data_IF_543896661956
#
_entry.id   IF_543896661956
#
_cell.length_a   1.000
_cell.length_b   1.000
_cell.length_c   1.000
_cell.angle_alpha   90.00
_cell.angle_beta   90.00
_cell.angle_gamma   90.00
#
_symmetry.space_group_name_H-M   'P 1'
#
loop_
_entity.id
_entity.type
_entity.pdbx_description
1 polymer ?
#
# COMPACT_ATOMS: atom_id res chain seq x y z
N UNK A 1 -1.55 17.08 -35.25
CA UNK A 1 -2.16 17.59 -34.13
C UNK A 1 -1.59 17.05 -33.54
N UNK A 2 -0.94 17.69 -32.05
CA UNK A 2 -0.14 17.22 -30.71
C UNK A 2 -1.49 17.91 -29.62
N UNK A 3 -2.94 16.94 -28.88
CA UNK A 3 -3.50 17.38 -28.50
C UNK A 3 -2.93 17.53 -27.10
N UNK A 4 -2.60 18.70 -26.86
CA UNK A 4 -2.10 18.91 -25.06
C UNK A 4 -3.60 18.70 -24.30
N UNK A 5 -2.75 17.20 -23.65
CA UNK A 5 -3.24 16.87 -22.81
C UNK A 5 -3.75 17.65 -21.35
N UNK A 6 -4.92 17.81 -21.43
CA UNK A 6 -5.52 18.65 -20.11
C UNK A 6 -5.73 18.45 -18.56
N UNK A 7 -5.08 16.74 -18.28
CA UNK A 7 -5.53 16.39 -17.68
C UNK A 7 -4.15 16.33 -15.97
N UNK A 8 -2.52 16.86 -16.37
CA UNK A 8 -2.11 17.08 -15.65
C UNK A 8 -2.13 18.36 -14.75
N UNK A 9 -2.94 19.42 -14.71
CA UNK A 9 -3.64 20.28 -13.93
C UNK A 9 -4.39 20.27 -12.26
N UNK A 10 -4.55 19.49 -12.62
CA UNK A 10 -5.67 18.56 -11.36
C UNK A 10 -4.93 17.67 -10.39
N UNK A 11 -3.87 16.90 -10.36
CA UNK A 11 -2.94 16.37 -9.80
C UNK A 11 -2.74 17.63 -8.51
N UNK A 12 -1.95 18.72 -8.93
CA UNK A 12 -1.35 19.40 -7.89
C UNK A 12 -1.92 20.15 -6.75
N UNK A 13 -3.62 19.86 -6.90
CA UNK A 13 -4.41 20.42 -5.95
C UNK A 13 -4.85 19.78 -5.25
N UNK A 14 -4.73 18.31 -5.39
CA UNK A 14 -5.07 17.57 -4.30
C UNK A 14 -4.32 17.05 -3.07
N UNK A 15 -2.97 17.22 -3.39
CA UNK A 15 -1.79 17.37 -2.47
C UNK A 15 -1.59 18.25 -1.61
N UNK A 16 -1.92 19.23 -1.72
CA UNK A 16 -2.51 21.04 -0.90
C UNK A 16 -3.57 20.53 0.35
N UNK A 17 -3.96 19.42 0.38
CA UNK A 17 -5.39 19.28 1.28
C UNK A 17 -5.28 18.37 2.11
N UNK A 18 -3.84 17.62 2.19
CA UNK A 18 -3.65 16.26 2.85
C UNK A 18 -2.65 16.03 3.99
N UNK A 19 -2.31 17.75 4.76
CA UNK A 19 -1.47 17.14 5.67
C UNK A 19 -2.12 17.32 7.03
N UNK A 20 -3.35 17.03 7.37
CA UNK A 20 -3.83 17.35 9.05
C UNK A 20 -4.31 15.88 9.59
N UNK A 21 -4.33 14.78 9.43
CA UNK A 21 -4.51 14.07 9.66
C UNK A 21 -3.54 13.00 10.56
N UNK A 22 -2.54 12.59 9.23
CA UNK A 22 -1.37 11.69 9.83
C UNK A 22 -0.40 12.14 11.06
N UNK A 23 -0.03 11.52 11.94
CA UNK A 23 0.70 11.55 13.09
C UNK A 23 1.85 10.79 13.19
N UNK A 24 3.09 12.01 13.15
CA UNK A 24 4.87 11.27 13.87
C UNK A 24 4.49 10.36 14.72
N UNK A 25 4.97 8.58 14.54
CA UNK A 25 4.76 7.52 15.74
C UNK A 25 5.61 8.27 16.80
N UNK A 26 5.98 7.41 17.68
CA UNK A 26 6.73 8.08 19.02
C UNK A 26 8.00 6.99 19.35
N UNK A 27 8.17 6.66 17.99
CA UNK A 27 9.73 6.38 17.34
C UNK A 27 9.88 5.59 16.28
N UNK A 28 10.82 5.21 14.93
CA UNK A 28 10.84 5.62 14.02
C UNK A 28 10.26 4.31 13.97
N UNK A 29 9.62 3.54 12.72
CA UNK A 29 8.72 2.01 12.09
C UNK A 29 9.39 1.87 10.75
N UNK A 30 10.78 0.98 11.20
CA UNK A 30 11.31 0.09 10.77
C UNK A 30 11.54 -0.38 10.42
N UNK A 31 11.42 -1.32 8.78
CA UNK A 31 10.75 -2.37 8.48
C UNK A 31 11.81 -3.24 7.84
N UNK A 32 12.59 -2.44 6.77
CA UNK A 32 13.30 -3.28 5.20
C UNK A 32 14.67 -2.15 5.78
N UNK A 33 15.04 -0.89 5.77
CA UNK A 33 16.38 -0.55 5.89
C UNK A 33 15.77 1.14 6.53
N UNK A 34 16.93 1.28 7.06
CA UNK A 34 16.60 3.13 7.40
C UNK A 34 16.96 3.95 6.19
N UNK A 35 17.64 3.82 5.45
CA UNK A 35 17.54 4.62 3.99
C UNK A 35 15.93 4.86 3.51
N UNK A 36 15.09 4.39 4.27
CA UNK A 36 13.43 4.38 3.20
C UNK A 36 12.76 5.26 4.66
N UNK A 37 13.73 5.65 5.24
CA UNK A 37 12.65 6.68 6.52
C UNK A 37 12.46 7.94 5.85
N UNK A 38 11.24 8.48 6.20
CA UNK A 38 10.85 9.95 5.52
C UNK A 38 11.57 10.67 6.72
N UNK A 39 12.06 11.88 5.85
CA UNK A 39 12.30 13.07 6.86
C UNK A 39 11.12 13.52 7.34
N UNK A 40 9.98 13.92 6.61
CA UNK A 40 9.03 14.80 6.64
C UNK A 40 7.84 14.07 5.78
N UNK A 41 6.83 14.31 6.51
CA UNK A 41 5.21 13.89 5.84
C UNK A 41 5.51 13.58 4.26
N UNK A 42 5.54 12.56 3.39
CA UNK A 42 5.51 12.99 2.25
C UNK A 42 4.48 11.91 1.44
N UNK A 43 4.19 12.59 0.26
CA UNK A 43 2.84 11.88 -0.92
C UNK A 43 3.68 11.21 -1.75
N UNK A 44 2.93 9.69 -2.32
CA UNK A 44 3.08 9.61 -3.21
C UNK A 44 2.18 9.00 -4.47
N UNK A 45 2.15 8.50 -5.59
CA UNK A 45 1.45 8.20 -6.04
C UNK A 45 1.39 7.21 -7.30
N UNK A 46 0.66 5.77 -7.10
CA UNK A 46 0.32 5.20 -8.08
C UNK A 46 -0.08 5.39 -9.00
N UNK A 47 0.85 5.29 -10.61
CA UNK A 47 -0.40 5.23 -11.58
C UNK A 47 -0.07 4.29 -12.59
N UNK A 48 -1.13 3.34 -13.06
CA UNK A 48 -0.83 2.72 -14.41
C UNK A 48 -0.64 3.43 -15.61
N UNK A 49 0.53 2.90 -16.27
CA UNK A 49 1.68 3.53 -16.78
C UNK A 49 2.42 2.65 -17.50
N UNK A 50 3.32 2.83 -18.51
CA UNK A 50 4.54 2.55 -18.93
C UNK A 50 5.70 3.23 -17.83
N UNK A 51 6.20 2.26 -17.26
CA UNK A 51 7.76 2.48 -16.61
C UNK A 51 8.75 3.60 -18.11
N UNK A 52 9.29 4.18 -17.35
CA UNK A 52 10.45 4.86 -18.22
C UNK A 52 11.33 3.99 -18.20
N UNK A 53 11.92 2.92 -17.27
CA UNK A 53 13.01 2.79 -17.32
C UNK A 53 12.73 1.44 -17.05
N UNK A 54 11.44 0.45 -16.84
CA UNK A 54 11.18 -0.85 -17.56
C UNK A 54 9.73 -1.31 -18.02
N UNK A 55 9.62 -2.46 -18.56
CA UNK A 55 7.92 -2.53 -19.71
C UNK A 55 6.86 -2.86 -18.19
N UNK A 56 6.91 -2.14 -17.32
CA UNK A 56 6.45 -2.64 -15.66
C UNK A 56 5.33 -1.56 -16.26
N UNK A 57 3.84 -1.75 -15.79
CA UNK A 57 2.90 -0.84 -16.36
C UNK A 57 1.94 -0.27 -14.81
N UNK A 58 2.71 -0.11 -13.59
CA UNK A 58 2.47 0.38 -12.77
C UNK A 58 3.63 1.59 -12.18
N UNK A 59 3.11 2.41 -12.10
CA UNK A 59 4.72 3.75 -11.88
C UNK A 59 4.29 3.84 -10.59
N UNK A 60 5.35 4.40 -9.83
CA UNK A 60 5.68 5.20 -8.35
C UNK A 60 5.98 6.68 -8.86
N UNK A 61 4.86 7.46 -8.31
CA UNK A 61 5.87 9.06 -8.78
C UNK A 61 6.23 9.66 -7.00
N UNK A 62 6.74 10.56 -6.94
CA UNK A 62 7.12 11.29 -6.33
C UNK A 62 5.57 12.73 -5.70
N UNK A 63 6.04 13.74 -4.85
CA UNK A 63 5.31 14.72 -5.30
C UNK A 63 5.54 15.57 -6.50
N UNK A 64 6.46 15.63 -6.64
CA UNK A 64 7.25 16.55 -8.19
C UNK A 64 6.20 15.63 -9.53
N UNK A 65 6.16 14.50 -9.16
CA UNK A 65 5.07 13.83 -10.57
C UNK A 65 6.59 12.95 -11.09
N UNK A 66 7.72 12.92 -10.12
CA UNK A 66 8.83 12.37 -11.00
C UNK A 66 8.57 10.77 -10.90
N UNK A 67 8.82 9.52 -11.92
CA UNK A 67 8.55 8.06 -11.54
C UNK A 67 10.14 7.84 -10.76
N UNK A 68 9.84 7.12 -9.21
CA UNK A 68 10.71 6.69 -8.58
C UNK A 68 10.78 5.31 -8.81
N UNK A 69 9.81 4.82 -8.58
CA UNK A 69 10.19 3.35 -8.87
C UNK A 69 8.66 2.63 -9.72
N UNK A 70 8.90 1.75 -9.92
CA UNK A 70 7.96 1.12 -10.79
C UNK A 70 7.49 -0.69 -10.34
N UNK A 71 6.49 -1.05 -10.78
CA UNK A 71 6.01 -2.41 -9.87
C UNK A 71 5.43 -3.35 -11.02
N UNK A 72 6.45 -4.29 -10.96
CA UNK A 72 5.51 -5.81 -11.75
C UNK A 72 4.70 -6.41 -10.81
N UNK A 73 3.41 -7.21 -11.88
CA UNK A 73 2.45 -7.38 -11.21
C UNK A 73 2.71 -9.09 -11.99
N UNK A 74 2.71 -9.97 -11.08
CA UNK A 74 2.66 -11.57 -11.71
C UNK A 74 1.86 -12.39 -10.93
N UNK A 75 1.07 -12.92 -11.51
CA UNK A 75 0.10 -13.82 -10.92
C UNK A 75 -0.59 -13.11 -9.36
N UNK A 76 0.12 -13.43 -7.86
CA UNK A 76 -0.03 -13.33 -6.88
C UNK A 76 0.97 -12.43 -6.30
N UNK A 77 1.92 -12.02 -6.87
CA UNK A 77 2.92 -11.29 -6.49
C UNK A 77 2.61 -10.43 -7.36
N UNK A 78 3.71 -9.39 -6.63
CA UNK A 78 4.32 -8.09 -6.80
C UNK A 78 5.48 -7.63 -5.95
N UNK A 79 6.26 -6.52 -7.23
CA UNK A 79 7.74 -6.48 -6.94
C UNK A 79 8.00 -4.95 -7.54
N UNK A 80 8.37 -4.26 -6.47
CA UNK A 80 9.04 -3.02 -6.63
C UNK A 80 9.93 -3.36 -6.93
N UNK A 81 10.45 -2.17 -8.08
CA UNK A 81 12.12 -1.87 -8.51
C UNK A 81 12.24 -0.39 -8.49
N UNK A 82 13.30 -0.56 -8.16
CA UNK A 82 14.20 0.82 -8.39
C UNK A 82 14.57 1.33 -10.44
N UNK A 83 14.72 2.12 -10.19
CA UNK A 83 14.84 2.99 -11.76
C UNK A 83 16.16 2.58 -12.14
N UNK A 84 16.93 1.80 -11.96
CA UNK A 84 17.93 0.71 -12.62
C UNK A 84 17.24 -0.71 -12.94
N UNK A 85 16.17 -0.92 -12.42
CA UNK A 85 15.76 -2.24 -12.58
C UNK A 85 15.91 -3.55 -11.51
N UNK A 86 16.53 -2.82 -10.01
CA UNK A 86 16.72 -3.80 -9.45
C UNK A 86 15.81 -3.75 -8.59
N UNK A 87 15.08 -5.31 -8.20
CA UNK A 87 14.15 -5.51 -7.36
C UNK A 87 14.47 -5.25 -5.87
N UNK A 88 13.72 -4.62 -4.77
CA UNK A 88 13.93 -3.68 -3.65
C UNK A 88 13.33 -4.52 -3.01
N UNK A 89 11.90 -4.88 -2.99
CA UNK A 89 11.00 -6.14 -2.10
C UNK A 89 9.89 -6.70 -3.12
N UNK A 90 9.09 -7.78 -2.69
CA UNK A 90 8.12 -7.76 -3.00
C UNK A 90 6.84 -8.51 -1.95
N UNK A 91 5.84 -8.65 -2.40
CA UNK A 91 4.39 -9.02 -1.63
C UNK A 91 3.77 -10.49 -2.60
N UNK A 92 3.39 -11.36 -1.94
CA UNK A 92 2.83 -12.42 -1.80
C UNK A 92 1.41 -12.47 -1.50
N UNK A 93 0.36 -12.91 -2.15
CA UNK A 93 -0.84 -12.85 -1.22
C UNK A 93 -1.36 -14.04 -1.51
N UNK A 94 -2.06 -14.55 -0.42
CA UNK A 94 -2.97 -15.99 -0.68
C UNK A 94 -4.62 -15.58 0.09
N UNK A 95 -5.15 -15.87 -0.82
CA UNK A 95 -6.70 -15.80 -0.33
C UNK A 95 -6.91 -16.81 -0.72
N UNK A 96 -8.06 -17.24 0.93
CA UNK A 96 -8.26 -18.54 1.03
C UNK A 96 -10.02 -18.22 1.25
N UNK A 97 -11.09 -18.71 0.80
CA UNK A 97 -12.46 -18.74 0.60
C UNK A 97 -12.74 -19.55 1.60
N UNK A 98 -13.23 -19.54 3.20
CA UNK A 98 -13.29 -20.29 4.25
C UNK A 98 -15.03 -21.07 4.21
N UNK A 99 -15.87 -20.82 3.63
CA UNK A 99 -17.61 -21.17 3.81
C UNK A 99 -18.07 -20.61 2.75
N UNK A 100 -19.01 -21.19 2.61
CA UNK A 100 -20.89 -20.96 1.45
C UNK A 100 -20.48 -19.45 2.08
N UNK A 101 -20.95 -18.68 3.35
CA UNK A 101 -21.17 -17.67 3.28
C UNK A 101 -20.16 -16.35 2.83
N UNK A 102 -18.99 -16.30 2.32
CA UNK A 102 -18.34 -15.38 1.05
C UNK A 102 -17.30 -15.30 2.42
N UNK A 103 -16.91 -15.81 3.27
CA UNK A 103 -15.80 -15.37 4.11
C UNK A 103 -14.33 -15.28 3.79
N UNK A 104 -13.68 -14.79 3.64
CA UNK A 104 -12.51 -14.73 2.65
C UNK A 104 -10.96 -14.81 3.72
N UNK A 105 -10.03 -15.34 3.73
CA UNK A 105 -8.87 -15.26 4.82
C UNK A 105 -7.75 -14.76 3.65
N UNK A 106 -7.17 -13.93 3.65
CA UNK A 106 -5.85 -13.15 3.18
C UNK A 106 -4.84 -13.34 4.03
N UNK A 107 -3.97 -13.79 3.73
CA UNK A 107 -2.42 -13.46 3.92
C UNK A 107 -1.60 -13.23 2.86
N UNK A 108 -0.79 -11.60 2.92
CA UNK A 108 -0.03 -11.13 2.62
C UNK A 108 1.44 -11.31 3.29
N UNK A 109 2.02 -11.87 2.63
CA UNK A 109 4.01 -12.01 2.61
C UNK A 109 4.53 -11.14 2.73
N UNK A 110 5.84 -10.22 3.10
CA UNK A 110 6.48 -9.15 2.89
C UNK A 110 8.05 -9.84 2.66
N UNK A 111 8.73 -10.07 1.68
CA UNK A 111 9.54 -10.80 1.39
C UNK A 111 11.22 -9.42 0.62
N UNK A 112 12.25 -9.70 0.57
CA UNK A 112 13.30 -9.03 0.31
C UNK A 112 13.91 -9.59 -1.53
N UNK A 113 13.76 -8.83 -2.71
CA UNK A 113 14.13 -8.52 -3.79
C UNK A 113 12.85 -9.25 -4.61
N UNK A 114 13.80 -10.38 -4.90
CA UNK A 114 12.69 -11.76 -5.86
C UNK A 114 12.55 -12.60 -4.87
N UNK A 115 13.22 -12.91 -3.86
CA UNK A 115 12.69 -14.10 -2.61
C UNK A 115 11.27 -14.26 -2.48
N UNK A 116 10.63 -15.02 -3.07
CA UNK A 116 8.82 -15.38 -2.71
C UNK A 116 8.90 -16.34 -1.79
N UNK A 117 9.98 -17.27 -0.76
CA UNK A 117 9.90 -18.06 -0.30
C UNK A 117 10.24 -17.31 1.20
N UNK A 118 10.71 -15.94 1.79
CA UNK A 118 10.97 -16.23 3.15
C UNK A 118 9.97 -14.28 3.32
N UNK A 119 8.97 -14.43 4.32
CA UNK A 119 7.87 -13.34 4.60
C UNK A 119 9.25 -12.47 5.42
N UNK A 120 10.32 -12.30 4.82
CA UNK A 120 11.30 -11.31 5.73
C UNK A 120 11.10 -10.22 6.28
N UNK A 121 10.42 -9.90 5.93
CA UNK A 121 10.05 -7.96 6.42
C UNK A 121 8.73 -7.81 6.89
N UNK A 122 8.12 -9.31 7.24
CA UNK A 122 6.49 -9.12 7.78
C UNK A 122 5.62 -9.91 7.48
N UNK A 123 4.35 -10.06 7.53
CA UNK A 123 3.30 -10.96 7.38
C UNK A 123 1.94 -10.03 7.58
N UNK A 124 1.08 -9.78 6.73
CA UNK A 124 0.08 -9.01 6.64
C UNK A 124 -1.50 -10.29 6.86
N UNK A 125 -2.15 -10.10 7.85
CA UNK A 125 -3.36 -10.87 8.02
C UNK A 125 -4.86 -10.61 7.87
N UNK A 126 -5.70 -10.62 7.46
CA UNK A 126 -6.94 -10.33 7.70
C UNK A 126 -8.20 -11.79 7.16
N UNK A 127 -9.30 -11.42 7.85
CA UNK A 127 -10.77 -12.25 7.58
C UNK A 127 -11.58 -11.20 7.11
N UNK A 128 -12.46 -11.08 6.27
CA UNK A 128 -13.33 -10.56 5.88
C UNK A 128 -14.64 -11.19 4.74
N UNK A 129 -15.48 -10.69 5.03
CA UNK A 129 -16.94 -11.31 4.06
C UNK A 129 -16.91 -9.63 2.98
N UNK A 130 -17.05 -10.10 1.80
CA UNK A 130 -17.82 -9.56 0.55
C UNK A 130 -18.78 -9.22 0.84
N UNK A 131 -19.55 -7.71 0.59
CA UNK A 131 -21.08 -7.53 0.75
C UNK A 131 -21.35 -7.78 -0.57
N UNK A 132 -22.21 -8.70 -1.04
CA UNK A 132 -22.84 -9.55 -2.02
C UNK A 132 -23.27 -8.54 -2.97
N UNK A 133 -23.77 -7.18 -3.10
CA UNK A 133 -24.32 -6.34 -4.00
C UNK A 133 -22.86 -5.37 -4.67
N UNK A 134 -21.81 -5.23 -3.83
CA UNK A 134 -20.88 -4.13 -4.30
C UNK A 134 -19.73 -4.71 -4.70
N UNK A 135 -19.65 -6.43 -4.31
CA UNK A 135 -18.36 -7.36 -3.91
C UNK A 135 -17.62 -6.20 -2.78
N UNK A 136 -17.84 -4.93 -1.90
CA UNK A 136 -16.60 -4.13 -1.28
C UNK A 136 -16.42 -5.29 -0.33
N UNK A 137 -15.05 -5.37 0.57
CA UNK A 137 -14.97 -6.13 1.89
C UNK A 137 -15.84 -4.84 2.52
N UNK A 138 -16.25 -5.91 3.90
CA UNK A 138 -16.86 -4.99 4.84
C UNK A 138 -16.57 -5.20 6.41
N UNK A 139 -15.90 -4.02 6.66
CA UNK A 139 -14.82 -4.24 8.01
C UNK A 139 -14.32 -4.73 7.89
N UNK A 140 -13.05 -4.49 6.93
CA UNK A 140 -11.52 -4.79 6.69
C UNK A 140 -10.98 -4.62 7.37
N UNK A 141 -9.97 -4.91 7.92
CA UNK A 141 -8.93 -5.21 8.96
C UNK A 141 -7.54 -5.74 8.56
N UNK A 142 -6.84 -5.41 8.05
CA UNK A 142 -5.81 -6.20 8.24
C UNK A 142 -4.54 -5.93 9.51
N UNK A 143 -4.18 -7.02 9.83
CA UNK A 143 -3.31 -7.00 11.07
C UNK A 143 -1.83 -7.40 10.06
N UNK A 144 -0.76 -6.52 10.68
CA UNK A 144 0.57 -6.87 10.83
C UNK A 144 1.04 -6.67 11.75
N UNK A 145 2.51 -8.07 11.34
CA UNK A 145 3.43 -8.04 12.43
C UNK A 145 4.60 -8.19 11.80
N UNK A 146 5.55 -7.80 11.78
CA UNK A 146 7.29 -7.35 11.67
C UNK A 146 8.67 -7.30 13.12
N UNK A 147 9.50 -7.31 12.35
CA UNK A 147 10.19 -7.33 13.39
C UNK A 147 10.74 -5.33 13.02
N UNK A 148 10.70 -4.47 13.95
CA UNK A 148 10.99 -2.95 13.84
C UNK A 148 12.64 -2.55 14.23
N UNK A 149 13.44 -2.84 13.08
CA UNK A 149 14.57 -2.69 12.94
C UNK A 149 15.10 -1.33 13.95
N UNK A 150 14.46 -0.47 14.66
CA UNK A 150 14.64 0.73 15.08
C UNK A 150 15.00 0.13 16.60
N UNK A 151 14.17 -0.63 17.51
CA UNK A 151 14.54 -1.20 18.60
C UNK A 151 14.27 -2.70 18.34
N UNK A 152 14.37 -3.52 17.41
CA UNK A 152 14.68 -5.22 17.38
C UNK A 152 13.63 -6.05 18.23
N UNK A 153 12.14 -5.01 18.24
CA UNK A 153 10.98 -5.64 18.89
C UNK A 153 10.05 -6.16 17.13
N UNK A 154 9.47 -7.00 17.52
CA UNK A 154 8.27 -7.20 17.27
C UNK A 154 7.10 -6.65 17.17
N UNK A 155 6.42 -5.31 16.53
CA UNK A 155 5.25 -4.73 16.56
C UNK A 155 4.46 -5.26 15.50
N UNK A 156 3.43 -4.53 15.83
CA UNK A 156 2.21 -4.36 15.06
C UNK A 156 1.82 -3.09 14.38
N UNK A 157 0.79 -3.02 13.42
CA UNK A 157 -0.07 -2.35 12.55
C UNK A 157 -1.24 -2.62 12.47
N UNK A 158 -1.91 -1.91 12.33
CA UNK A 158 -3.31 -1.97 11.78
C UNK A 158 -3.77 -1.50 10.65
N UNK A 159 -3.73 -2.22 9.56
CA UNK A 159 -4.86 -1.33 8.51
C UNK A 159 -6.02 -1.44 7.99
N UNK A 160 -7.29 -0.33 8.33
CA UNK A 160 -8.46 -0.18 8.30
C UNK A 160 -8.91 -0.06 6.98
N UNK A 161 -9.79 -0.42 6.55
CA UNK A 161 -10.92 -0.10 5.78
C UNK A 161 -11.72 1.33 6.13
N UNK A 162 -11.49 2.49 5.63
CA UNK A 162 -12.38 3.79 5.81
C UNK A 162 -14.04 3.34 5.48
N UNK A 163 -15.08 3.24 6.28
CA UNK A 163 -16.49 3.28 6.32
C UNK A 163 -17.22 4.56 6.02
N UNK A 164 -16.26 5.93 5.77
CA UNK A 164 -16.65 6.87 5.34
C UNK A 164 -16.08 7.11 4.05
N UNK A 165 -15.11 7.04 3.43
CA UNK A 165 -14.37 7.20 2.03
C UNK A 165 -14.11 6.09 1.29
N UNK A 166 -15.18 5.54 0.40
CA UNK A 166 -15.03 4.78 -0.37
C UNK A 166 -13.29 4.29 -0.91
N UNK A 167 -12.76 2.95 -0.47
CA UNK A 167 -11.15 3.27 -1.36
C UNK A 167 -10.57 3.76 -0.33
N UNK A 168 -10.65 4.71 0.84
CA UNK A 168 -9.42 4.57 1.45
C UNK A 168 -9.09 4.00 2.76
N UNK A 169 -7.43 3.43 2.81
CA UNK A 169 -6.95 3.08 3.86
C UNK A 169 -6.08 3.42 4.95
N UNK A 170 -6.49 2.92 6.43
CA UNK A 170 -5.84 4.36 7.51
C UNK A 170 -4.94 2.55 8.02
N UNK A 171 -3.19 3.49 7.85
CA UNK A 171 -2.25 2.50 8.47
C UNK A 171 -2.05 3.37 10.10
N UNK A 172 -2.59 2.34 11.20
CA UNK A 172 -1.70 2.93 12.74
C UNK A 172 -1.09 2.08 13.15
N UNK A 173 0.05 3.00 13.56
CA UNK A 173 0.79 2.10 15.03
C UNK A 173 0.06 2.08 16.32
N UNK A 174 0.52 1.15 17.22
CA UNK A 174 0.15 1.11 18.58
C UNK A 174 -1.44 0.81 18.42
N UNK A 175 -2.20 -0.65 17.63
CA UNK A 175 -3.30 -0.21 17.86
C UNK A 175 -4.06 -0.59 18.83
N UNK A 176 -5.40 0.54 19.16
CA UNK A 176 -5.61 -0.26 20.83
C UNK A 176 -5.00 0.89 21.70
N UNK A 177 -3.94 0.70 21.78
CA UNK A 177 -3.41 1.71 22.93
C UNK A 177 -3.50 3.16 22.88
N UNK A 178 -2.97 3.83 23.61
CA UNK A 178 -3.32 5.16 24.05
C UNK A 178 -2.66 6.23 23.20
N UNK A 179 -1.46 5.84 22.59
CA UNK A 179 -0.40 6.48 21.78
C UNK A 179 -0.93 5.41 20.21
N UNK A 180 -1.77 5.18 20.01
CA UNK A 180 -2.48 4.89 18.59
C UNK A 180 -2.32 6.01 17.73
N UNK A 181 -1.34 5.95 16.87
CA UNK A 181 -1.35 6.88 15.79
C UNK A 181 -1.24 6.48 14.25
N UNK A 182 -1.92 7.34 13.23
CA UNK A 182 -2.64 7.42 12.22
C UNK A 182 -1.47 7.72 11.11
N UNK A 183 -0.33 6.36 10.87
CA UNK A 183 1.02 7.05 10.12
C UNK A 183 0.86 6.92 8.82
N UNK A 184 0.14 6.09 8.31
CA UNK A 184 0.04 6.73 6.31
C UNK A 184 -1.33 6.36 6.24
N UNK A 185 -1.67 7.00 4.97
CA UNK A 185 -3.45 7.09 4.52
C UNK A 185 -3.02 6.69 3.09
N UNK A 186 -3.88 5.62 2.59
CA UNK A 186 -3.57 5.30 1.32
C UNK A 186 -5.03 5.57 0.55
N UNK A 187 -5.05 6.40 -0.49
CA UNK A 187 -6.25 6.67 -1.31
C UNK A 187 -6.88 6.71 -2.51
N UNK A 188 -7.92 5.82 -2.71
CA UNK A 188 -8.02 5.92 -4.51
C UNK A 188 -8.83 7.17 -4.95
N UNK A 189 -8.41 7.29 -6.03
CA UNK A 189 -9.01 8.08 -6.74
C UNK A 189 -9.96 8.25 -7.58
N UNK A 190 -11.29 8.98 -7.13
CA UNK A 190 -13.05 8.82 -7.84
C UNK A 190 -12.91 8.68 -8.88
N UNK A 191 -12.11 9.46 -9.73
CA UNK A 191 -12.77 9.48 -11.02
C UNK A 191 -11.89 8.79 -11.77
N UNK A 192 -10.39 8.22 -11.71
CA UNK A 192 -9.68 7.71 -12.48
C UNK A 192 -9.28 6.29 -11.60
N UNK A 193 -10.15 5.25 -11.87
CA UNK A 193 -9.74 4.12 -10.78
C UNK A 193 -8.48 2.90 -10.95
N UNK A 194 -7.91 3.72 -11.84
CA UNK A 194 -6.38 3.71 -11.80
C UNK A 194 -5.04 4.32 -10.96
N UNK A 195 -5.74 5.08 -10.20
CA UNK A 195 -4.97 6.20 -9.66
C UNK A 195 -5.21 6.32 -8.06
N UNK A 196 -4.04 6.10 -7.17
CA UNK A 196 -4.14 5.62 -5.94
C UNK A 196 -2.69 6.94 -5.53
N UNK A 197 -3.04 7.50 -4.79
CA UNK A 197 -2.54 8.39 -3.51
C UNK A 197 -2.27 7.48 -2.03
N UNK A 198 -0.99 7.49 -1.56
CA UNK A 198 -0.23 7.14 -0.26
C UNK A 198 0.22 8.05 0.31
N UNK A 199 0.12 8.50 1.75
CA UNK A 199 0.62 9.71 2.47
C UNK A 199 1.34 8.96 3.56
N UNK A 200 2.65 9.18 3.77
CA UNK A 200 3.54 8.39 4.70
C UNK A 200 3.59 9.55 5.79
N UNK A 201 4.02 9.08 7.19
CA UNK A 201 4.22 10.35 7.99
C UNK A 201 5.49 10.36 8.44
N UNK A 202 6.30 11.31 8.90
CA UNK A 202 8.15 11.52 9.22
C UNK A 202 8.49 10.25 10.42
N UNK A 203 9.39 9.64 9.96
CA UNK A 203 10.11 8.91 11.14
C UNK A 203 9.18 7.14 10.19
N UNK A 204 8.60 7.04 9.06
CA UNK A 204 8.07 5.37 9.13
C UNK A 204 8.63 5.18 7.25
N UNK A 205 9.10 4.39 7.12
CA UNK A 205 9.51 3.04 6.14
C UNK A 205 8.69 3.29 5.44
N UNK A 206 8.87 4.24 3.97
CA UNK A 206 7.61 4.49 2.83
C UNK A 206 7.88 3.68 1.88
N UNK A 207 8.80 2.88 1.99
CA UNK A 207 8.83 1.93 0.96
C UNK A 207 8.29 0.67 1.37
N UNK A 208 7.94 0.46 2.83
CA UNK A 208 7.11 -0.78 3.19
C UNK A 208 5.77 -0.16 3.12
N UNK A 209 5.83 1.17 3.35
CA UNK A 209 3.93 1.65 3.06
C UNK A 209 3.64 1.12 1.66
N UNK A 210 4.46 1.54 0.92
CA UNK A 210 4.54 1.31 -0.56
C UNK A 210 4.20 0.00 -0.96
N UNK A 211 4.37 -0.85 -0.08
CA UNK A 211 4.32 -2.51 -0.68
C UNK A 211 2.97 -2.67 -0.85
N UNK A 212 2.57 -1.86 0.78
CA UNK A 212 0.78 -2.30 1.42
C UNK A 212 -0.39 -1.96 0.64
N UNK A 213 0.14 -0.73 -0.30
CA UNK A 213 -0.59 -0.23 -0.82
C UNK A 213 -0.39 -0.89 -2.77
N UNK A 214 0.01 -1.04 -2.72
CA UNK A 214 0.30 -1.96 -4.17
C UNK A 214 -0.48 -3.92 -3.95
N UNK A 215 -0.23 -4.32 -2.88
CA UNK A 215 -0.85 -5.45 -2.45
C UNK A 215 -1.95 -5.63 -1.73
N UNK A 216 -2.82 -4.73 -0.87
CA UNK A 216 -4.10 -4.55 -0.81
C UNK A 216 -4.59 -3.70 -1.87
N UNK A 217 -4.27 -3.10 -2.67
CA UNK A 217 -5.56 -2.77 -3.82
C UNK A 217 -5.33 -3.80 -5.47
N UNK A 218 -4.25 -4.98 -5.04
CA UNK A 218 -4.37 -5.70 -6.43
C UNK A 218 -4.99 -7.12 -5.85
N UNK A 219 -4.75 -7.30 -4.43
CA UNK A 219 -5.25 -9.19 -3.88
C UNK A 219 -6.84 -8.51 -3.60
N UNK A 220 -7.72 -7.63 -3.27
CA UNK A 220 -8.84 -7.03 -3.87
C UNK A 220 -9.59 -7.22 -5.39
N UNK A 221 -9.20 -6.89 -6.17
CA UNK A 221 -9.17 -7.01 -7.48
C UNK A 221 -9.28 -8.30 -7.66
N UNK A 222 -8.11 -9.14 -7.47
CA UNK A 222 -8.03 -10.56 -7.35
C UNK A 222 -9.36 -11.36 -7.06
N UNK A 223 -9.16 -11.16 -5.76
CA UNK A 223 -10.61 -11.53 -4.86
C UNK A 223 -11.98 -11.59 -5.53
N UNK A 224 -12.44 -10.06 -5.95
CA UNK A 224 -13.39 -9.94 -6.60
C UNK A 224 -13.56 -10.95 -8.61
N UNK A 225 -12.54 -10.44 -8.72
CA UNK A 225 -12.26 -11.30 -10.34
C UNK A 225 -12.65 -13.02 -10.09
N UNK A 226 -11.93 -13.69 -8.95
CA UNK A 226 -11.74 -14.95 -8.84
C UNK A 226 -13.34 -15.56 -8.41
N UNK A 227 -13.69 -14.93 -7.49
CA UNK A 227 -15.13 -15.55 -6.73
C UNK A 227 -16.66 -15.09 -7.68
N UNK A 228 -16.35 -14.10 -8.37
CA UNK A 228 -17.59 -13.37 -8.84
C UNK A 228 -17.45 -13.24 -10.54
#
# INVERSE_FOLDING_TARGET
MISKNTSDNTISKDFDNFIKEIGKPNHEIIALDSKYICSHDTIYCFREGFSNYTSNTLVILDNENKEIYNCEIKGNTTIIYDKNGDPILNTCFNINKKSFDSTFEETINISEGKDLTNSKYGIMKSTYKLNRHTLVPINLVYKIEFLNLYNNKLEKLEVRLSNEIFGCYFIYCNPGEKNETLICKIKKEKRNKKYYTIEVAAGVDYMYMLAFCVSINYSIHIAQKRYF
#
